data_IF_414075434362
#
_entry.id   IF_414075434362
#
_cell.length_a   1.000
_cell.length_b   1.000
_cell.length_c   1.000
_cell.angle_alpha   90.00
_cell.angle_beta   90.00
_cell.angle_gamma   90.00
#
_symmetry.space_group_name_H-M   'P 1'
#
loop_
_entity.id
_entity.type
_entity.pdbx_description
1 polymer ?
#
# COMPACT_ATOMS: atom_id res chain seq x y z
N UNK A 1 -12.91 20.66 21.21
CA UNK A 1 -12.07 19.50 21.18
C UNK A 1 -13.28 18.24 20.89
N UNK A 2 -12.52 17.50 19.97
CA UNK A 2 -13.64 16.33 19.76
C UNK A 2 -13.88 15.27 20.57
N UNK A 3 -14.74 15.05 20.96
CA UNK A 3 -15.04 13.76 22.01
C UNK A 3 -15.63 12.62 20.79
N UNK A 4 -15.18 11.66 21.24
CA UNK A 4 -15.73 10.34 20.23
C UNK A 4 -16.41 9.17 21.37
N UNK A 5 -17.82 9.18 21.27
CA UNK A 5 -18.79 8.34 21.37
C UNK A 5 -18.76 6.64 20.83
N UNK A 6 -18.25 6.10 21.67
CA UNK A 6 -18.79 4.64 21.40
C UNK A 6 -20.07 3.66 21.69
N UNK A 7 -21.21 3.42 21.93
CA UNK A 7 -22.09 3.27 22.32
C UNK A 7 -21.85 1.69 21.98
N UNK A 8 -22.63 0.46 22.16
CA UNK A 8 -22.90 -0.87 21.88
C UNK A 8 -23.84 -1.25 21.89
N UNK A 9 -24.91 -0.18 22.05
CA UNK A 9 -26.67 -0.25 21.93
C UNK A 9 -26.80 0.87 20.83
N UNK A 10 -27.76 0.17 20.04
CA UNK A 10 -27.84 0.76 18.56
C UNK A 10 -29.46 1.84 19.36
N UNK A 11 -29.41 2.95 18.93
CA UNK A 11 -30.24 4.36 19.04
C UNK A 11 -30.47 4.29 17.59
N UNK A 12 -32.06 4.68 18.10
CA UNK A 12 -33.25 5.15 16.90
C UNK A 12 -32.44 6.84 16.73
N UNK A 13 -33.19 7.31 15.93
CA UNK A 13 -33.26 8.96 15.61
C UNK A 13 -33.43 9.89 16.38
N UNK A 14 -34.64 9.99 17.24
CA UNK A 14 -35.25 10.90 18.42
C UNK A 14 -34.27 10.68 19.03
N UNK A 15 -33.64 9.68 19.37
CA UNK A 15 -32.68 9.54 20.77
C UNK A 15 -31.78 10.41 20.46
N UNK A 16 -31.26 10.71 18.74
CA UNK A 16 -30.03 11.03 18.81
C UNK A 16 -30.06 12.36 18.22
N UNK A 17 -31.78 13.09 18.21
CA UNK A 17 -31.72 14.49 17.95
C UNK A 17 -31.93 15.14 19.35
N UNK A 18 -32.40 14.32 20.49
CA UNK A 18 -32.57 14.63 21.54
C UNK A 18 -31.59 14.79 22.39
N UNK A 19 -30.41 13.82 21.79
CA UNK A 19 -29.17 13.78 22.79
C UNK A 19 -28.40 14.86 22.59
N UNK A 20 -27.93 15.18 21.06
CA UNK A 20 -27.31 16.45 20.38
C UNK A 20 -27.76 17.91 20.86
N UNK A 21 -29.35 18.21 20.72
CA UNK A 21 -30.71 19.32 20.93
C UNK A 21 -29.19 19.47 22.64
N UNK A 22 -29.41 18.39 23.50
CA UNK A 22 -29.09 18.43 24.84
C UNK A 22 -27.41 19.02 24.84
N UNK A 23 -26.75 18.60 24.00
CA UNK A 23 -25.49 18.79 24.11
C UNK A 23 -25.13 20.51 23.29
N UNK A 24 -25.81 20.44 22.32
CA UNK A 24 -25.81 22.38 21.73
C UNK A 24 -26.62 23.30 22.77
N UNK A 25 -27.42 22.58 23.95
CA UNK A 25 -28.15 23.91 24.46
C UNK A 25 -26.66 23.65 26.04
N UNK A 26 -26.48 22.85 26.56
CA UNK A 26 -24.92 22.58 27.20
C UNK A 26 -23.92 23.69 26.90
N UNK A 27 -23.22 23.06 26.11
CA UNK A 27 -22.71 24.04 24.71
C UNK A 27 -22.89 25.54 24.94
N UNK A 28 -24.29 25.82 24.79
CA UNK A 28 -24.73 27.20 24.72
C UNK A 28 -24.58 28.23 26.15
N UNK A 29 -25.11 27.29 26.77
CA UNK A 29 -25.08 27.70 28.55
C UNK A 29 -24.13 27.68 28.86
N UNK A 30 -22.49 27.46 28.56
CA UNK A 30 -20.94 27.89 28.62
C UNK A 30 -20.95 28.21 29.86
N UNK A 31 -19.65 27.48 31.17
CA UNK A 31 -19.42 27.85 31.96
C UNK A 31 -19.37 29.13 32.50
N UNK A 32 -20.31 29.44 33.56
CA UNK A 32 -20.02 30.65 34.50
C UNK A 32 -18.84 30.56 35.12
N UNK A 33 -18.03 31.55 34.72
CA UNK A 33 -16.86 32.04 35.02
C UNK A 33 -16.84 32.37 36.52
N UNK A 34 -16.97 31.28 37.58
CA UNK A 34 -16.77 31.49 39.39
C UNK A 34 -17.42 30.23 39.96
N UNK A 35 -16.55 28.85 39.62
CA UNK A 35 -16.99 27.86 41.17
C UNK A 35 -15.52 27.13 40.73
N UNK A 36 -14.58 27.17 41.76
CA UNK A 36 -13.34 26.75 42.02
C UNK A 36 -13.95 25.35 42.47
N UNK A 37 -13.77 24.32 41.61
CA UNK A 37 -13.68 22.88 42.05
C UNK A 37 -13.04 22.72 43.10
N UNK A 38 -12.85 22.00 44.42
CA UNK A 38 -11.48 21.92 45.27
C UNK A 38 -10.70 20.24 44.32
N UNK A 39 -9.36 20.35 44.44
CA UNK A 39 -8.68 19.19 43.90
C UNK A 39 -9.31 18.08 44.46
N UNK A 40 -9.37 17.33 43.94
CA UNK A 40 -9.74 15.79 44.63
C UNK A 40 -8.68 15.18 45.62
N UNK A 41 -8.90 14.33 46.50
CA UNK A 41 -8.22 14.18 47.85
C UNK A 41 -7.06 13.34 47.93
N UNK A 42 -6.73 12.79 46.64
CA UNK A 42 -5.71 12.09 46.22
C UNK A 42 -4.24 12.66 45.26
N UNK A 43 -3.76 13.80 45.70
CA UNK A 43 -2.54 14.42 46.37
C UNK A 43 -2.19 14.01 47.25
N UNK A 44 -0.61 13.14 47.62
CA UNK A 44 -0.18 12.80 48.76
C UNK A 44 0.63 14.60 49.26
N UNK A 45 0.39 14.60 50.36
CA UNK A 45 0.89 15.99 50.93
C UNK A 45 2.75 15.87 50.47
N UNK A 46 2.86 17.00 49.85
CA UNK A 46 4.61 17.16 49.73
C UNK A 46 4.59 17.01 51.05
N UNK A 47 4.63 16.09 52.13
CA UNK A 47 5.55 16.68 53.11
C UNK A 47 7.38 16.64 53.13
N UNK A 48 7.67 18.10 53.16
CA UNK A 48 8.73 18.75 54.08
C UNK A 48 9.92 17.44 53.46
N UNK A 49 10.72 18.29 52.81
CA UNK A 49 12.44 18.11 53.44
C UNK A 49 13.07 18.42 54.94
N UNK A 50 13.37 17.75 55.29
CA UNK A 50 14.81 18.29 56.29
C UNK A 50 16.03 18.43 55.04
N UNK A 51 16.56 19.35 55.38
CA UNK A 51 18.05 19.84 55.17
C UNK A 51 19.11 18.61 56.01
N UNK A 52 20.47 18.96 54.72
CA UNK A 52 21.75 18.58 55.24
C UNK A 52 22.08 19.24 56.14
N UNK A 53 23.18 18.70 57.09
CA UNK A 53 24.68 19.63 57.19
C UNK A 53 25.96 18.25 56.39
N UNK A 54 26.62 19.47 56.23
CA UNK A 54 27.85 19.20 55.68
C UNK A 54 28.99 18.01 56.14
N UNK A 55 30.01 17.58 55.45
CA UNK A 55 31.12 16.97 55.81
C UNK A 55 32.19 17.90 56.33
N UNK A 56 33.21 17.02 57.21
CA UNK A 56 34.96 17.60 56.66
C UNK A 56 34.95 16.25 56.25
N UNK A 57 35.75 16.78 55.01
CA UNK A 57 36.84 15.97 54.42
C UNK A 57 38.03 15.53 54.90
N UNK A 58 38.68 14.74 54.73
CA UNK A 58 40.60 14.33 54.80
C UNK A 58 41.30 13.85 53.28
N UNK A 59 41.31 14.88 52.65
CA UNK A 59 42.53 14.64 51.89
C UNK A 59 44.00 13.75 52.26
N UNK A 60 44.11 12.60 52.03
CA UNK A 60 45.99 12.33 52.15
C UNK A 60 45.67 10.91 51.13
N UNK A 61 46.56 10.33 50.10
CA UNK A 61 47.99 11.48 49.97
C UNK A 61 48.90 10.20 49.67
N UNK A 62 49.01 10.32 48.11
CA UNK A 62 50.03 9.71 47.71
C UNK A 62 51.06 8.00 48.11
N UNK A 63 50.98 7.38 47.33
CA UNK A 63 52.08 6.71 46.69
C UNK A 63 52.88 5.34 47.06
N UNK A 64 53.04 4.43 46.10
CA UNK A 64 54.04 3.57 45.72
C UNK A 64 54.09 2.46 47.12
N UNK A 65 54.32 1.12 46.68
CA UNK A 65 55.64 0.36 46.05
C UNK A 65 54.71 -0.64 45.83
N UNK A 66 55.19 -1.42 44.76
CA UNK A 66 55.65 -3.19 44.73
C UNK A 66 54.64 -3.71 44.01
N UNK A 67 54.87 -4.38 42.54
CA UNK A 67 54.37 -5.85 41.81
C UNK A 67 55.82 -6.59 42.00
N UNK A 68 55.02 -8.20 41.98
CA UNK A 68 55.81 -8.66 41.15
C UNK A 68 55.07 -10.11 40.67
N UNK A 69 55.44 -9.86 39.38
CA UNK A 69 55.95 -10.41 38.02
C UNK A 69 55.40 -11.52 37.42
N UNK A 70 54.84 -12.05 37.08
CA UNK A 70 54.99 -13.03 35.88
C UNK A 70 55.24 -14.57 36.32
N UNK A 71 54.62 -15.89 35.07
CA UNK A 71 55.04 -16.31 34.37
C UNK A 71 54.27 -16.96 32.85
N UNK A 72 55.11 -16.19 31.56
CA UNK A 72 54.57 -17.47 30.62
C UNK A 72 55.75 -16.91 29.94
N UNK A 73 56.88 -18.14 29.57
CA UNK A 73 56.14 -18.15 28.27
C UNK A 73 56.82 -20.20 28.19
N UNK A 74 56.71 -20.91 27.18
CA UNK A 74 57.25 -20.74 25.66
C UNK A 74 56.31 -21.24 24.28
N UNK A 75 57.14 -21.15 22.93
CA UNK A 75 56.26 -20.53 21.67
C UNK A 75 56.59 -21.69 20.83
N UNK A 76 56.30 -22.24 20.33
CA UNK A 76 55.86 -22.35 18.36
C UNK A 76 57.51 -22.95 18.00
N UNK A 77 57.89 -24.02 17.16
CA UNK A 77 57.23 -23.26 15.46
C UNK A 77 56.34 -24.49 14.73
N UNK A 78 55.41 -24.43 13.42
CA UNK A 78 55.88 -24.50 11.96
C UNK A 78 56.05 -25.44 11.53
N UNK A 79 55.26 -26.33 10.69
CA UNK A 79 55.59 -26.85 8.92
C UNK A 79 54.13 -26.91 8.36
N UNK A 80 54.14 -26.69 7.33
CA UNK A 80 53.62 -26.43 5.87
C UNK A 80 52.30 -27.73 4.96
N UNK A 81 51.90 -27.61 4.26
CA UNK A 81 50.56 -28.24 3.92
C UNK A 81 50.38 -29.89 3.31
N UNK A 82 48.77 -29.76 3.22
CA UNK A 82 48.91 -30.91 1.92
C UNK A 82 48.39 -32.28 2.13
N UNK A 83 47.48 -33.27 1.87
CA UNK A 83 46.58 -33.01 0.71
C UNK A 83 45.09 -33.53 1.11
N UNK A 84 44.09 -33.08 0.26
CA UNK A 84 42.53 -33.62 0.49
C UNK A 84 42.36 -34.62 -0.30
N UNK A 85 40.85 -34.64 0.28
CA UNK A 85 39.60 -35.93 -0.38
C UNK A 85 39.04 -36.76 0.62
N UNK A 86 38.50 -37.16 1.03
CA UNK A 86 37.41 -37.84 0.05
C UNK A 86 36.03 -37.58 -0.15
N UNK A 87 35.77 -38.19 -1.47
CA UNK A 87 33.97 -38.29 -1.74
C UNK A 87 33.68 -36.46 -2.01
N UNK A 88 33.96 -37.17 -3.36
CA UNK A 88 32.78 -35.65 -4.49
C UNK A 88 31.46 -36.42 -4.47
N UNK A 89 30.44 -36.63 -3.62
CA UNK A 89 29.15 -36.90 -4.10
C UNK A 89 28.54 -35.69 -4.43
N UNK A 90 27.90 -36.01 -5.68
CA UNK A 90 27.10 -34.46 -6.42
C UNK A 90 26.45 -33.93 -5.45
N UNK A 91 26.54 -32.29 -5.83
CA UNK A 91 26.33 -31.09 -4.84
C UNK A 91 24.63 -31.53 -5.83
N UNK A 92 23.57 -31.90 -5.11
CA UNK A 92 22.52 -31.59 -4.94
C UNK A 92 22.39 -30.10 -5.87
N UNK A 93 21.66 -30.00 -6.48
CA UNK A 93 21.55 -28.46 -7.04
C UNK A 93 21.02 -27.85 -5.86
N UNK A 94 21.98 -26.57 -5.24
CA UNK A 94 22.12 -26.05 -4.27
C UNK A 94 20.13 -25.19 -4.90
N UNK A 95 19.73 -24.87 -4.13
CA UNK A 95 18.27 -24.04 -4.89
C UNK A 95 19.20 -23.04 -4.78
N UNK A 96 18.55 -21.90 -5.55
CA UNK A 96 19.14 -20.17 -5.31
C UNK A 96 18.96 -19.84 -3.86
N UNK A 97 19.61 -19.98 -3.07
CA UNK A 97 19.07 -18.45 -1.82
C UNK A 97 18.23 -17.52 -2.42
N UNK A 98 16.48 -18.09 -2.23
CA UNK A 98 15.36 -17.35 -2.56
C UNK A 98 15.77 -15.98 -1.65
N UNK A 99 15.83 -14.87 -2.89
CA UNK A 99 16.37 -13.24 -2.08
C UNK A 99 15.07 -13.34 -1.19
N UNK A 100 15.25 -12.17 -0.46
CA UNK A 100 14.36 -11.46 0.47
C UNK A 100 12.82 -11.55 -0.24
N UNK A 101 11.60 -11.80 0.65
CA UNK A 101 10.36 -11.74 -0.41
C UNK A 101 10.16 -10.07 -0.44
N UNK A 102 8.95 -9.70 -1.11
CA UNK A 102 8.77 -8.67 -1.27
C UNK A 102 8.18 -8.05 -0.14
N UNK A 103 7.09 -9.07 0.39
CA UNK A 103 6.59 -8.51 2.00
C UNK A 103 7.94 -7.96 3.30
N UNK A 104 8.79 -8.69 2.96
CA UNK A 104 10.28 -8.38 3.95
C UNK A 104 10.91 -7.36 3.61
N UNK A 105 11.06 -6.75 2.16
CA UNK A 105 11.50 -5.90 1.58
C UNK A 105 10.56 -4.20 2.02
N UNK A 106 9.46 -4.59 1.93
CA UNK A 106 8.46 -3.67 2.92
C UNK A 106 8.48 -3.34 3.62
N UNK A 107 8.38 -3.82 4.80
CA UNK A 107 8.99 -3.58 6.14
C UNK A 107 10.31 -3.40 6.56
N UNK A 108 11.25 -3.80 6.09
CA UNK A 108 13.21 -3.24 6.03
C UNK A 108 12.79 -2.20 5.61
N UNK A 109 11.99 -1.30 5.14
CA UNK A 109 12.13 -0.08 4.63
C UNK A 109 10.86 0.97 5.36
N UNK A 110 10.05 0.72 6.30
CA UNK A 110 9.14 1.51 7.15
C UNK A 110 10.10 2.50 7.49
N UNK A 111 11.16 1.88 8.74
CA UNK A 111 11.76 2.53 9.59
C UNK A 111 12.67 3.71 8.35
N UNK A 112 13.28 3.94 7.04
CA UNK A 112 13.61 4.55 6.79
C UNK A 112 12.52 5.62 6.32
N UNK A 113 11.29 5.10 6.03
CA UNK A 113 10.54 5.85 5.62
C UNK A 113 9.48 6.65 7.00
N UNK A 114 9.91 6.01 7.98
CA UNK A 114 9.05 6.69 9.29
C UNK A 114 10.06 5.98 10.33
N UNK A 115 10.81 6.91 11.43
CA UNK A 115 11.44 6.12 12.34
C UNK A 115 11.35 5.88 12.93
N UNK A 116 10.07 6.06 13.67
CA UNK A 116 9.46 5.25 14.80
C UNK A 116 8.68 4.07 14.39
N UNK A 117 9.33 3.64 13.47
CA UNK A 117 8.87 2.47 12.74
C UNK A 117 10.02 1.75 12.34
N UNK A 118 11.57 1.69 13.46
CA UNK A 118 12.92 1.32 13.39
C UNK A 118 12.37 -0.48 14.20
N UNK A 119 12.51 -1.02 12.32
CA UNK A 119 12.55 -2.47 12.57
C UNK A 119 13.67 -3.26 12.53
N UNK A 120 13.79 -4.37 13.81
CA UNK A 120 14.88 -4.61 13.21
C UNK A 120 15.22 -6.37 12.46
N UNK A 121 15.90 -7.01 11.33
CA UNK A 121 16.17 -8.26 10.69
C UNK A 121 15.04 -9.45 11.04
N UNK A 122 15.18 -9.52 12.42
CA UNK A 122 14.10 -10.64 13.50
C UNK A 122 12.45 -9.98 13.03
N UNK A 123 12.66 -8.84 13.42
CA UNK A 123 10.80 -8.47 13.30
C UNK A 123 10.73 -8.44 12.49
N UNK A 124 11.15 -8.14 11.17
CA UNK A 124 10.93 -7.92 9.82
C UNK A 124 10.80 -9.36 9.20
N UNK A 125 11.03 -10.34 9.81
CA UNK A 125 11.38 -11.77 9.58
C UNK A 125 9.52 -12.50 10.52
N UNK A 126 9.60 -11.73 11.60
CA UNK A 126 8.19 -12.53 12.64
C UNK A 126 7.03 -11.83 12.13
N UNK A 127 7.09 -10.33 10.82
CA UNK A 127 5.87 -9.90 10.68
C UNK A 127 5.63 -10.07 9.07
N UNK A 128 6.66 -10.93 8.85
CA UNK A 128 6.49 -11.14 6.79
C UNK A 128 5.17 -12.20 6.46
N UNK A 129 5.22 -12.88 7.32
CA UNK A 129 4.28 -13.84 6.75
C UNK A 129 2.55 -13.22 6.64
N UNK A 130 2.42 -12.38 7.38
CA UNK A 130 1.22 -11.45 7.64
C UNK A 130 1.22 -10.13 6.79
N UNK A 131 2.20 -9.89 6.30
CA UNK A 131 2.40 -8.79 5.43
C UNK A 131 2.52 -9.46 4.06
N UNK A 132 3.05 -10.64 3.76
CA UNK A 132 3.13 -11.37 2.72
C UNK A 132 1.29 -11.76 2.02
N UNK A 133 0.85 -12.37 3.13
CA UNK A 133 -0.88 -12.29 3.20
C UNK A 133 -1.65 -11.58 2.66
N UNK A 134 -1.12 -9.92 3.45
CA UNK A 134 -1.86 -8.77 2.81
C UNK A 134 -1.59 -8.85 1.52
N UNK A 135 -0.45 -9.18 0.64
CA UNK A 135 -0.19 -8.74 -0.61
C UNK A 135 -0.73 -9.94 -1.54
N UNK A 136 -0.94 -10.92 -1.04
CA UNK A 136 -1.53 -12.43 -1.50
C UNK A 136 -2.68 -11.95 -2.05
N UNK A 137 -3.66 -11.17 -0.94
CA UNK A 137 -4.69 -10.74 -1.55
C UNK A 137 -5.57 -9.47 -2.14
N UNK A 138 -3.84 -9.13 -3.40
CA UNK A 138 -3.98 -8.58 -4.21
C UNK A 138 -4.19 -7.01 -3.65
N UNK A 139 -3.50 -6.79 -2.47
CA UNK A 139 -2.97 -5.06 -1.94
C UNK A 139 -1.74 -5.24 -2.72
N UNK A 140 -1.57 -3.94 -3.02
CA UNK A 140 -0.35 -2.96 -3.22
C UNK A 140 0.87 -2.48 -2.46
N UNK A 141 2.15 -2.66 -2.72
CA UNK A 141 3.02 -2.17 -1.42
C UNK A 141 2.51 -1.27 -1.42
N UNK A 142 1.98 0.30 -1.88
CA UNK A 142 1.94 1.41 -1.43
C UNK A 142 0.46 1.52 -0.62
N UNK A 143 -0.24 0.57 -0.71
CA UNK A 143 -1.59 0.47 -0.32
C UNK A 143 -1.26 0.09 1.50
N UNK A 144 -0.03 -1.37 1.48
CA UNK A 144 0.47 -1.65 2.63
C UNK A 144 1.10 -1.14 3.44
N UNK A 145 1.79 -0.11 2.96
CA UNK A 145 2.86 0.76 3.67
C UNK A 145 1.76 1.99 4.07
N UNK A 146 1.07 2.34 3.66
CA UNK A 146 -0.02 3.85 4.25
C UNK A 146 -0.34 3.17 4.76
N UNK A 147 -1.10 1.79 4.83
CA UNK A 147 -2.01 1.26 6.03
C UNK A 147 -1.29 1.11 7.49
N UNK A 148 -0.13 0.89 7.36
CA UNK A 148 0.83 0.66 8.20
C UNK A 148 1.33 1.83 9.24
N UNK A 149 1.41 2.63 8.04
CA UNK A 149 1.53 3.76 8.90
C UNK A 149 0.70 5.16 8.72
N UNK A 150 -0.25 5.28 8.21
CA UNK A 150 -1.45 5.97 8.66
C UNK A 150 -1.98 6.09 10.20
N UNK A 151 -1.87 7.10 10.83
CA UNK A 151 -2.48 7.79 11.96
C UNK A 151 -1.57 6.85 13.26
N UNK A 152 -0.11 7.05 13.02
CA UNK A 152 0.84 6.38 14.30
C UNK A 152 0.65 7.29 15.22
N UNK A 153 0.72 7.19 16.29
CA UNK A 153 1.05 7.67 17.44
C UNK A 153 2.34 8.60 17.71
N UNK A 154 2.60 9.60 18.19
CA UNK A 154 3.54 10.48 17.93
C UNK A 154 5.06 9.91 18.55
N UNK A 155 4.87 8.88 19.60
CA UNK A 155 5.74 7.67 20.27
C UNK A 155 5.15 6.91 19.93
N UNK A 156 6.29 5.49 19.73
CA UNK A 156 5.81 4.06 19.82
C UNK A 156 7.19 3.44 20.62
N UNK A 157 6.58 2.44 21.55
CA UNK A 157 7.15 2.00 22.52
C UNK A 157 7.92 0.79 21.63
N UNK A 158 6.34 -0.02 21.14
CA UNK A 158 6.18 -1.28 20.34
C UNK A 158 5.57 -1.17 19.09
N UNK A 159 6.76 -0.93 17.79
CA UNK A 159 6.43 -1.25 16.88
C UNK A 159 6.01 -2.46 15.97
N UNK A 160 6.91 -3.72 16.34
CA UNK A 160 6.49 -5.13 16.47
C UNK A 160 4.62 -4.96 16.57
N UNK A 161 4.87 -5.02 17.72
CA UNK A 161 3.66 -5.63 18.49
C UNK A 161 2.28 -4.49 17.81
N UNK A 162 2.46 -3.16 17.67
CA UNK A 162 1.66 -2.20 16.79
C UNK A 162 1.41 -2.95 15.38
N UNK A 163 2.45 -2.85 14.73
CA UNK A 163 2.47 -3.50 13.19
C UNK A 163 1.51 -5.11 13.06
N UNK A 164 2.34 -5.76 13.92
CA UNK A 164 1.66 -7.19 14.27
C UNK A 164 -0.26 -7.20 14.00
N UNK A 165 -0.73 -6.20 15.24
CA UNK A 165 -2.39 -5.82 15.55
C UNK A 165 -2.50 -4.91 14.15
N UNK A 166 -1.89 -4.26 13.49
CA UNK A 166 -2.16 -3.76 12.20
C UNK A 166 -2.55 -4.56 10.75
N UNK A 167 -1.42 -5.71 11.06
CA UNK A 167 -1.48 -6.44 10.14
C UNK A 167 -2.70 -7.50 10.10
N UNK A 168 -2.96 -8.12 11.33
CA UNK A 168 -4.27 -8.47 11.93
C UNK A 168 -5.30 -8.06 12.03
N UNK A 169 -5.45 -7.23 12.47
CA UNK A 169 -6.95 -6.37 12.86
C UNK A 169 -7.20 -5.67 11.24
N UNK A 170 -6.93 -5.21 10.55
CA UNK A 170 -6.62 -4.51 9.21
C UNK A 170 -6.80 -4.72 8.35
N UNK A 171 -6.49 -6.35 7.89
CA UNK A 171 -6.25 -7.40 7.17
C UNK A 171 -7.67 -7.46 6.06
N UNK A 172 -7.32 -6.78 4.92
CA UNK A 172 -7.95 -6.62 3.79
C UNK A 172 -9.36 -7.75 3.50
N UNK A 173 -10.24 -8.38 3.18
CA UNK A 173 -11.34 -9.27 2.87
C UNK A 173 -10.30 -10.02 1.86
N UNK A 174 -10.56 -11.63 1.38
CA UNK A 174 -10.22 -12.37 0.48
C UNK A 174 -11.60 -11.87 -0.53
N UNK A 175 -10.91 -10.57 -1.46
CA UNK A 175 -12.16 -10.79 -2.87
C UNK A 175 -11.85 -12.07 -3.26
N UNK A 176 -12.70 -12.66 -3.64
CA UNK A 176 -12.51 -13.70 -4.93
C UNK A 176 -11.59 -13.56 -5.74
N UNK A 177 -10.77 -14.08 -6.23
CA UNK A 177 -9.68 -13.79 -6.90
C UNK A 177 -9.72 -13.56 -8.33
N UNK A 178 -10.13 -11.96 -9.03
CA UNK A 178 -10.19 -12.30 -10.47
C UNK A 178 -9.26 -13.33 -10.55
N UNK A 179 -9.79 -14.78 -11.47
CA UNK A 179 -8.49 -16.04 -11.61
C UNK A 179 -7.47 -15.57 -12.49
N UNK A 180 -6.15 -14.97 -12.28
CA UNK A 180 -5.23 -15.05 -12.55
C UNK A 180 -4.60 -17.03 -12.56
N UNK A 181 -5.11 -17.73 -13.19
CA UNK A 181 -4.94 -18.85 -13.58
C UNK A 181 -4.79 -19.10 -15.12
N UNK A 182 -3.95 -19.20 -15.68
CA UNK A 182 -3.53 -20.10 -16.81
C UNK A 182 -4.05 -21.53 -16.82
N UNK A 183 -5.10 -21.59 -17.40
CA UNK A 183 -5.38 -22.98 -18.06
C UNK A 183 -6.56 -23.92 -17.09
N UNK A 184 -7.48 -23.24 -16.56
CA UNK A 184 -8.84 -24.27 -16.50
C UNK A 184 -10.02 -23.54 -17.15
N UNK A 185 -10.15 -24.14 -17.76
CA UNK A 185 -11.73 -23.72 -18.56
C UNK A 185 -12.62 -22.91 -17.34
N UNK A 186 -12.78 -22.11 -17.15
CA UNK A 186 -13.30 -21.08 -15.96
C UNK A 186 -14.89 -21.82 -15.65
N UNK A 187 -15.51 -22.04 -14.55
CA UNK A 187 -17.12 -21.57 -14.31
C UNK A 187 -17.94 -20.32 -14.74
N UNK A 188 -18.19 -20.43 -16.02
CA UNK A 188 -18.84 -19.28 -16.68
C UNK A 188 -19.52 -18.01 -15.77
N UNK A 189 -18.14 -17.48 -15.96
CA UNK A 189 -18.62 -15.68 -16.01
C UNK A 189 -20.10 -15.53 -16.86
N UNK A 190 -20.69 -14.88 -16.36
CA UNK A 190 -22.05 -14.44 -16.73
C UNK A 190 -21.56 -13.47 -18.02
N UNK A 191 -21.66 -14.46 -18.95
CA UNK A 191 -21.57 -13.63 -20.44
C UNK A 191 -22.30 -13.08 -20.98
N UNK A 192 -22.13 -11.28 -20.65
CA UNK A 192 -23.64 -11.05 -21.37
C UNK A 192 -23.56 -11.30 -22.72
N UNK A 193 -24.84 -11.21 -23.36
CA UNK A 193 -24.89 -11.49 -24.84
C UNK A 193 -25.76 -9.83 -24.89
N UNK A 194 -25.16 -9.34 -26.08
CA UNK A 194 -25.51 -8.48 -26.54
C UNK A 194 -26.64 -8.61 -27.95
N UNK A 195 -27.72 -7.71 -28.40
CA UNK A 195 -28.64 -8.57 -29.10
C UNK A 195 -28.34 -7.37 -30.42
N UNK A 196 -28.24 -7.61 -31.57
CA UNK A 196 -28.09 -6.88 -32.96
C UNK A 196 -29.00 -5.84 -33.14
N UNK A 197 -29.09 -4.61 -33.24
CA UNK A 197 -30.13 -3.43 -33.13
C UNK A 197 -30.81 -3.39 -34.38
N UNK A 198 -30.76 -4.24 -35.57
CA UNK A 198 -31.49 -4.49 -36.55
C UNK A 198 -32.25 -5.70 -36.72
N UNK A 199 -31.85 -7.09 -36.42
CA UNK A 199 -31.95 -8.08 -36.29
C UNK A 199 -32.48 -8.98 -34.99
N UNK A 200 -32.42 -8.45 -34.09
CA UNK A 200 -32.27 -9.36 -32.88
C UNK A 200 -31.32 -10.28 -32.39
N UNK A 201 -30.32 -10.48 -33.48
CA UNK A 201 -29.50 -11.70 -33.29
C UNK A 201 -28.70 -11.34 -32.17
N UNK A 202 -28.42 -12.35 -30.65
CA UNK A 202 -27.72 -12.05 -29.64
C UNK A 202 -26.22 -12.60 -30.41
N UNK A 203 -25.18 -12.16 -29.63
CA UNK A 203 -24.15 -12.09 -30.02
C UNK A 203 -23.10 -11.61 -28.64
N UNK A 204 -21.56 -12.02 -28.38
CA UNK A 204 -20.98 -11.24 -27.62
C UNK A 204 -20.75 -9.68 -28.09
N UNK A 205 -20.75 -8.80 -27.39
CA UNK A 205 -20.08 -7.17 -27.30
C UNK A 205 -19.13 -7.27 -28.21
N UNK A 206 -18.19 -8.05 -28.44
CA UNK A 206 -17.05 -8.32 -29.72
C UNK A 206 -17.45 -8.16 -30.89
N UNK A 207 -18.68 -9.43 -30.83
CA UNK A 207 -19.02 -10.05 -32.42
C UNK A 207 -20.16 -8.51 -32.93
N UNK A 208 -20.67 -7.62 -32.50
CA UNK A 208 -21.19 -6.57 -32.58
C UNK A 208 -20.68 -5.23 -32.67
N UNK A 209 -19.65 -4.87 -33.18
CA UNK A 209 -19.24 -3.69 -33.55
C UNK A 209 -20.21 -2.83 -34.11
N UNK A 210 -20.55 -1.39 -33.12
CA UNK A 210 -21.33 -0.34 -33.47
C UNK A 210 -23.15 -0.94 -33.32
N UNK A 211 -23.22 -1.82 -32.31
CA UNK A 211 -24.16 -2.99 -32.09
C UNK A 211 -25.17 -3.89 -32.87
N UNK A 212 -24.07 -4.00 -34.56
CA UNK A 212 -24.54 -4.36 -35.84
C UNK A 212 -23.75 -5.75 -35.60
N UNK A 213 -24.46 -6.91 -36.12
CA UNK A 213 -23.74 -8.13 -36.50
C UNK A 213 -23.37 -7.97 -37.88
N UNK A 214 -22.48 -8.92 -38.07
CA UNK A 214 -21.44 -8.94 -39.38
C UNK A 214 -22.12 -8.85 -40.95
N UNK A 215 -23.62 -9.83 -40.98
CA UNK A 215 -24.42 -9.76 -42.09
C UNK A 215 -24.93 -8.54 -42.23
N UNK A 216 -25.66 -7.68 -41.05
CA UNK A 216 -26.18 -6.40 -40.72
C UNK A 216 -25.41 -5.26 -41.30
N UNK A 217 -23.97 -5.45 -40.66
CA UNK A 217 -23.26 -4.22 -41.05
C UNK A 217 -23.16 -4.43 -42.69
N UNK A 218 -22.91 -5.21 -42.87
CA UNK A 218 -22.41 -5.27 -44.76
C UNK A 218 -23.63 -5.24 -45.01
N UNK A 219 -24.57 -5.31 -44.90
CA UNK A 219 -25.64 -4.60 -45.84
C UNK A 219 -25.80 -2.94 -45.65
N UNK A 220 -26.15 -2.65 -44.15
CA UNK A 220 -25.90 -1.53 -44.15
C UNK A 220 -24.45 -0.35 -44.42
N UNK A 221 -23.45 -1.49 -44.70
CA UNK A 221 -22.24 -0.65 -45.42
C UNK A 221 -22.69 0.14 -46.92
N UNK A 222 -22.52 1.26 -47.09
CA UNK A 222 -22.27 1.90 -48.20
C UNK A 222 -21.64 1.19 -49.07
N UNK A 223 -21.87 0.84 -50.26
CA UNK A 223 -21.05 0.70 -51.27
C UNK A 223 -19.39 1.58 -51.06
N UNK A 224 -17.98 1.30 -50.51
CA UNK A 224 -16.89 1.39 -50.16
C UNK A 224 -16.76 2.97 -50.98
N UNK A 225 -16.05 3.51 -50.48
CA UNK A 225 -15.99 5.35 -50.49
C UNK A 225 -14.88 5.29 -51.42
N UNK A 226 -14.11 4.12 -51.87
CA UNK A 226 -13.41 3.92 -53.08
C UNK A 226 -13.85 4.23 -54.22
N UNK A 227 -14.83 3.68 -54.42
CA UNK A 227 -15.56 3.73 -55.47
C UNK A 227 -16.17 4.81 -55.86
N UNK A 228 -16.67 5.84 -54.61
CA UNK A 228 -17.56 6.60 -54.84
C UNK A 228 -16.44 8.36 -55.00
N UNK A 229 -15.26 7.92 -54.41
CA UNK A 229 -14.20 8.75 -53.92
C UNK A 229 -13.63 8.66 -55.85
N UNK A 230 -13.58 7.36 -56.17
CA UNK A 230 -12.81 7.59 -57.89
C UNK A 230 -14.06 8.20 -58.73
N UNK A 231 -15.03 7.63 -58.38
CA UNK A 231 -16.31 8.63 -58.98
C UNK A 231 -16.43 10.16 -58.93
N UNK A 232 -16.65 10.60 -57.88
CA UNK A 232 -16.37 11.97 -57.51
C UNK A 232 -15.33 12.73 -57.92
N UNK A 233 -13.55 11.93 -58.34
CA UNK A 233 -12.75 12.55 -58.80
C UNK A 233 -12.75 12.50 -60.28
N UNK A 234 -13.36 11.47 -61.23
CA UNK A 234 -13.65 11.47 -62.25
C UNK A 234 -14.62 12.35 -62.57
N UNK A 235 -15.46 13.16 -62.29
CA UNK A 235 -16.55 14.02 -62.58
C UNK A 235 -15.94 15.42 -62.17
N UNK A 236 -15.08 15.73 -60.43
CA UNK A 236 -14.71 17.18 -60.81
C UNK A 236 -13.45 17.23 -61.92
N UNK A 237 -12.91 16.11 -62.33
CA UNK A 237 -11.96 15.96 -63.16
C UNK A 237 -12.38 16.70 -65.03
N UNK A 238 -13.84 16.40 -65.02
CA UNK A 238 -14.66 16.62 -66.49
C UNK A 238 -14.83 18.07 -65.92
N UNK A 239 -15.58 18.31 -65.03
CA UNK A 239 -16.04 19.64 -65.09
C UNK A 239 -15.05 20.40 -64.83
N UNK A 240 -13.85 20.39 -64.47
CA UNK A 240 -12.52 21.00 -64.55
C UNK A 240 -12.12 21.35 -66.56
N UNK A 241 -12.44 19.95 -66.66
CA UNK A 241 -12.29 20.12 -68.54
C UNK A 241 -12.78 21.16 -69.35
N UNK A 242 -14.26 20.96 -68.99
CA UNK A 242 -15.25 21.41 -69.65
C UNK A 242 -14.98 23.08 -68.95
N UNK A 243 -14.62 23.74 -68.17
CA UNK A 243 -14.64 25.26 -67.84
C UNK A 243 -13.13 25.38 -68.28
N UNK A 244 -12.15 24.57 -68.71
CA UNK A 244 -11.26 24.88 -69.41
C UNK A 244 -11.27 25.69 -70.63
N UNK A 245 -12.10 24.59 -71.70
CA UNK A 245 -12.60 24.89 -72.15
C UNK A 245 -13.61 25.91 -72.94
N UNK A 246 -14.41 26.14 -72.43
CA UNK A 246 -15.31 27.21 -72.16
C UNK A 246 -14.36 28.92 -72.25
N UNK A 247 -13.34 28.41 -71.19
CA UNK A 247 -12.41 29.71 -71.29
C UNK A 247 -11.78 30.00 -72.22
N UNK A 248 -10.71 28.82 -72.69
CA UNK A 248 -10.18 28.92 -74.19
C UNK A 248 -11.25 29.51 -75.19
N UNK A 249 -12.66 29.33 -75.34
CA UNK A 249 -13.44 29.51 -76.62
C UNK A 249 -13.87 31.50 -76.09
N UNK A 250 -13.36 31.39 -75.10
CA UNK A 250 -14.08 33.13 -74.48
C UNK A 250 -12.68 34.33 -74.62
N UNK A 251 -11.15 33.11 -74.42
CA UNK A 251 -10.15 34.32 -75.30
C UNK A 251 -9.91 33.71 -76.09
N UNK A 252 -10.69 33.47 -77.53
CA UNK A 252 -10.02 34.09 -78.95
C UNK A 252 -10.67 34.84 -79.85
N UNK A 253 -12.22 35.49 -78.58
CA UNK A 253 -12.50 36.57 -78.60
C UNK A 253 -11.94 37.98 -78.81
#
# INVERSE_FOLDING_TARGET
>A
MFRTFWSRTARDNEWWTTYLATETATEAAGPEPGAATPPPPWVPDEEHLPAAPEEPGQESGAEATAVPQQRTPDQAPDAEPAPPDPDTAPAAPQAPEAGPSTAYLVLARLGRSDHRLALSAADCAALEAQAAEWLARGVSVDYLTSALTAGLPAQIDFPVGLLRRRLTDKMPPRLPAEDTAPDSPAPTARRILMECTECGRPGQPEALPDGLCRPCRTTHQPPTSDATEAAEAAEAADVKARMADLRGLLRDV
#
